data_IF_946082391306
#
_entry.id   IF_946082391306
#
_cell.length_a   1.000
_cell.length_b   1.000
_cell.length_c   1.000
_cell.angle_alpha   90.00
_cell.angle_beta   90.00
_cell.angle_gamma   90.00
#
_symmetry.space_group_name_H-M   'P 1'
#
loop_
_entity.id
_entity.type
_entity.pdbx_description
1 polymer ?
#
# COMPACT_ATOMS: atom_id res chain seq x y z
N UNK A 1 71.69 34.22 26.00
CA UNK A 1 71.66 34.02 24.34
C UNK A 1 70.67 33.07 24.35
N UNK A 2 69.48 32.79 23.97
CA UNK A 2 69.20 32.73 22.44
C UNK A 2 69.53 31.23 21.30
N UNK A 3 68.92 30.78 21.07
CA UNK A 3 67.48 30.35 20.44
C UNK A 3 67.52 28.81 20.70
N UNK A 4 66.57 28.03 20.26
CA UNK A 4 65.38 28.78 19.23
C UNK A 4 64.14 27.10 19.08
N UNK A 5 62.96 27.35 19.21
CA UNK A 5 61.47 26.30 18.59
C UNK A 5 62.17 25.45 17.66
N UNK A 6 61.40 24.13 17.95
CA UNK A 6 60.66 23.61 16.94
C UNK A 6 59.39 22.62 17.60
N UNK A 7 58.60 22.81 17.15
CA UNK A 7 57.42 22.28 17.37
C UNK A 7 56.84 20.71 16.60
N UNK A 8 56.39 19.83 17.51
CA UNK A 8 55.36 18.78 16.44
C UNK A 8 54.46 17.99 17.19
N UNK A 9 53.24 18.73 16.41
CA UNK A 9 51.81 18.84 16.51
C UNK A 9 52.11 16.57 16.24
N UNK A 10 51.28 16.02 17.18
CA UNK A 10 50.51 14.62 16.60
C UNK A 10 49.45 15.23 16.91
N UNK A 11 48.40 15.05 15.71
CA UNK A 11 47.15 15.43 15.24
C UNK A 11 46.43 13.65 16.26
N UNK A 12 46.01 13.47 17.33
CA UNK A 12 45.36 12.80 17.60
C UNK A 12 43.83 12.80 16.84
N UNK A 13 43.94 12.25 15.68
CA UNK A 13 42.56 12.44 14.73
C UNK A 13 41.14 11.89 15.72
N UNK A 14 40.82 12.61 16.33
CA UNK A 14 39.35 12.23 16.44
C UNK A 14 38.27 12.08 15.60
N UNK A 15 38.15 10.64 15.16
CA UNK A 15 37.49 9.96 14.11
C UNK A 15 36.12 9.82 14.80
N UNK A 16 35.43 11.27 14.82
CA UNK A 16 34.18 11.45 14.91
C UNK A 16 32.97 10.76 13.99
N UNK A 17 33.28 9.24 13.98
CA UNK A 17 32.06 8.53 13.55
C UNK A 17 30.67 9.38 14.08
N UNK A 18 30.24 9.87 13.66
CA UNK A 18 29.02 10.80 14.09
C UNK A 18 28.11 10.19 12.68
N UNK A 19 27.73 9.47 13.31
CA UNK A 19 26.64 8.01 12.95
C UNK A 19 25.38 8.51 12.26
N UNK A 20 25.84 9.00 10.47
CA UNK A 20 24.31 9.06 9.90
C UNK A 20 23.02 8.59 10.67
N UNK A 21 22.65 8.85 11.28
CA UNK A 21 21.23 8.75 12.30
C UNK A 21 20.61 9.18 11.17
N UNK A 22 20.52 8.06 10.02
CA UNK A 22 18.38 7.66 9.52
C UNK A 22 17.50 7.80 10.29
N UNK A 23 16.86 8.76 10.35
CA UNK A 23 15.59 8.89 10.84
C UNK A 23 14.66 7.75 10.15
N UNK A 24 14.85 6.45 10.95
CA UNK A 24 14.12 5.25 11.12
C UNK A 24 12.38 5.80 10.85
N UNK A 25 11.59 6.05 9.65
CA UNK A 25 10.03 6.58 9.40
C UNK A 25 9.46 5.41 10.48
N UNK A 26 9.04 6.05 11.52
CA UNK A 26 7.97 4.83 12.14
C UNK A 26 7.41 4.32 11.35
N UNK A 27 7.33 2.65 11.14
CA UNK A 27 6.63 1.79 10.03
C UNK A 27 5.04 2.30 10.80
N UNK A 28 4.56 2.27 11.86
CA UNK A 28 3.25 2.51 12.37
C UNK A 28 2.48 3.40 11.66
N UNK A 29 3.28 4.72 11.89
CA UNK A 29 2.84 6.26 11.44
C UNK A 29 2.71 5.74 9.89
N UNK A 30 3.55 4.95 9.19
CA UNK A 30 3.82 4.79 7.94
C UNK A 30 2.85 4.51 7.14
N UNK A 31 2.47 2.65 8.05
CA UNK A 31 1.26 1.89 7.59
C UNK A 31 -0.12 3.21 7.89
N UNK A 32 -0.25 3.98 8.53
CA UNK A 32 -1.85 4.82 9.00
C UNK A 32 -1.49 5.67 7.83
N UNK A 33 -0.40 6.25 7.31
CA UNK A 33 -1.06 7.30 6.60
C UNK A 33 -1.29 6.90 5.32
N UNK A 34 -0.36 5.43 5.07
CA UNK A 34 -0.52 4.44 3.58
C UNK A 34 -2.11 4.25 3.51
N UNK A 35 -2.35 3.35 4.69
CA UNK A 35 -4.01 3.06 4.41
C UNK A 35 -5.11 4.29 4.70
N UNK A 36 -4.57 5.33 5.00
CA UNK A 36 -5.55 6.48 4.70
C UNK A 36 -5.72 7.58 3.59
N UNK A 37 -4.96 6.92 2.72
CA UNK A 37 -4.96 7.42 1.44
C UNK A 37 -5.09 6.10 0.24
N UNK A 38 -4.87 4.90 1.03
CA UNK A 38 -5.53 3.67 -0.02
C UNK A 38 -6.96 3.31 0.12
N UNK A 39 -7.41 3.52 1.39
CA UNK A 39 -8.81 3.01 1.84
C UNK A 39 -9.64 4.16 1.00
N UNK A 40 -9.58 4.93 0.56
CA UNK A 40 -10.26 6.26 -0.09
C UNK A 40 -10.19 5.68 -1.53
N UNK A 41 -8.95 5.94 -1.99
CA UNK A 41 -8.75 5.46 -3.26
C UNK A 41 -9.20 3.92 -4.25
N UNK A 42 -9.35 3.06 -3.52
CA UNK A 42 -10.25 1.57 -3.51
C UNK A 42 -11.39 2.19 -3.41
N UNK A 43 -12.26 2.79 -2.76
CA UNK A 43 -13.77 3.13 -2.92
C UNK A 43 -14.05 3.63 -3.97
N UNK A 44 -13.10 4.56 -4.47
CA UNK A 44 -13.09 5.50 -5.65
C UNK A 44 -12.81 4.48 -7.04
N UNK A 45 -11.85 4.06 -6.95
CA UNK A 45 -11.67 2.73 -8.06
C UNK A 45 -13.36 1.68 -7.72
N UNK A 46 -13.47 1.15 -6.95
CA UNK A 46 -15.16 0.28 -7.30
C UNK A 46 -16.26 1.37 -7.97
N UNK A 47 -16.43 2.47 -7.44
CA UNK A 47 -17.22 3.17 -8.68
C UNK A 47 -16.74 3.35 -10.06
N UNK A 48 -15.60 3.17 -10.48
CA UNK A 48 -14.93 2.84 -12.07
C UNK A 48 -15.33 1.84 -12.37
N UNK A 49 -14.90 0.61 -11.60
CA UNK A 49 -14.99 -0.92 -11.82
C UNK A 49 -16.29 -1.54 -12.03
N UNK A 50 -17.42 -0.61 -10.99
CA UNK A 50 -18.62 -0.59 -11.27
C UNK A 50 -19.34 -0.42 -13.03
N UNK A 51 -18.69 0.41 -13.65
CA UNK A 51 -18.73 0.57 -14.81
C UNK A 51 -17.86 0.79 -15.90
N UNK A 52 -16.87 0.12 -15.65
CA UNK A 52 -15.41 -0.02 -16.31
C UNK A 52 -15.95 -1.28 -17.64
N UNK A 53 -16.62 -1.19 -17.94
CA UNK A 53 -16.52 -3.19 -18.71
C UNK A 53 -17.74 -1.56 -20.15
N UNK A 54 -17.16 -2.07 -21.60
CA UNK A 54 -18.12 -1.42 -22.57
C UNK A 54 -19.32 -1.07 -22.56
N UNK A 55 -20.08 -0.60 -23.05
CA UNK A 55 -21.56 -0.46 -23.16
C UNK A 55 -22.18 0.91 -22.83
N UNK A 56 -23.34 0.87 -23.09
CA UNK A 56 -23.88 2.20 -22.76
C UNK A 56 -23.46 3.75 -22.89
N UNK A 57 -23.67 4.65 -22.44
CA UNK A 57 -22.77 6.20 -22.33
C UNK A 57 -21.99 6.09 -21.30
N UNK A 58 -22.22 5.60 -20.44
CA UNK A 58 -21.38 5.53 -19.09
C UNK A 58 -20.86 4.20 -18.86
N UNK A 59 -20.17 3.33 -19.34
CA UNK A 59 -20.26 1.81 -18.94
C UNK A 59 -20.85 1.23 -18.60
N UNK A 60 -20.62 -0.61 -18.29
CA UNK A 60 -21.72 -1.16 -17.46
C UNK A 60 -21.07 -1.79 -16.50
N UNK A 61 -22.02 -2.49 -15.63
CA UNK A 61 -20.79 -3.10 -14.16
C UNK A 61 -20.41 -3.92 -15.09
N UNK A 62 -18.97 -5.04 -14.43
CA UNK A 62 -19.02 -6.65 -15.01
C UNK A 62 -20.05 -7.38 -14.84
N UNK A 63 -19.47 -8.41 -15.06
CA UNK A 63 -20.70 -10.27 -15.26
C UNK A 63 -20.58 -10.01 -13.80
N UNK A 64 -21.86 -10.30 -12.73
CA UNK A 64 -21.87 -11.37 -11.64
C UNK A 64 -21.17 -9.89 -10.81
N UNK A 65 -21.17 -8.66 -10.74
CA UNK A 65 -20.46 -7.61 -10.19
C UNK A 65 -20.70 -7.58 -8.87
N UNK A 66 -21.84 -7.42 -8.21
CA UNK A 66 -22.46 -7.46 -7.03
C UNK A 66 -22.11 -8.83 -6.28
N UNK A 67 -21.35 -9.65 -6.49
CA UNK A 67 -20.44 -10.69 -6.11
C UNK A 67 -19.18 -10.48 -5.51
N UNK A 68 -18.91 -9.49 -6.86
CA UNK A 68 -17.56 -9.12 -6.52
C UNK A 68 -17.33 -7.81 -5.99
N UNK A 69 -17.77 -7.24 -5.86
CA UNK A 69 -18.46 -5.77 -4.77
C UNK A 69 -18.46 -5.93 -3.35
N UNK A 70 -18.74 -7.17 -2.86
CA UNK A 70 -18.24 -8.01 -1.38
C UNK A 70 -17.08 -8.05 -0.99
N UNK A 71 -16.57 -8.57 -1.97
CA UNK A 71 -14.75 -8.29 -2.41
C UNK A 71 -14.27 -6.85 -1.62
N UNK A 72 -14.73 -6.37 -2.63
CA UNK A 72 -14.33 -4.38 -2.61
C UNK A 72 -14.48 -4.01 -1.03
N UNK A 73 -15.88 -4.64 -0.46
CA UNK A 73 -16.31 -4.20 1.11
C UNK A 73 -15.39 -4.68 2.01
N UNK A 74 -15.26 -5.78 1.60
CA UNK A 74 -14.38 -6.74 2.77
C UNK A 74 -12.64 -6.14 2.93
N UNK A 75 -12.32 -5.87 1.64
CA UNK A 75 -10.64 -4.91 1.72
C UNK A 75 -10.65 -3.45 2.18
N UNK A 76 -12.06 -2.39 1.91
CA UNK A 76 -12.61 -1.30 2.96
C UNK A 76 -12.16 -1.09 3.83
N UNK A 77 -13.26 -2.60 4.64
CA UNK A 77 -13.52 -2.46 5.76
C UNK A 77 -12.36 -2.86 6.80
N UNK A 78 -11.37 -3.93 6.05
CA UNK A 78 -10.44 -4.61 6.90
C UNK A 78 -9.04 -3.82 6.93
N UNK A 79 -9.04 -2.95 5.56
CA UNK A 79 -7.71 -1.74 5.72
C UNK A 79 -8.13 -0.66 6.66
N UNK A 80 -9.51 -0.27 6.73
CA UNK A 80 -9.88 0.72 7.32
C UNK A 80 -9.68 0.19 9.22
N UNK A 81 -10.08 -0.92 9.47
CA UNK A 81 -10.06 -1.55 10.52
C UNK A 81 -8.60 -1.69 11.41
N UNK A 82 -7.61 -2.13 10.26
CA UNK A 82 -6.10 -2.24 10.42
C UNK A 82 -5.90 -0.88 10.44
N UNK A 83 -6.19 0.49 10.21
CA UNK A 83 -5.57 1.65 10.62
C UNK A 83 -6.13 2.48 11.40
N UNK A 84 -7.18 1.78 11.99
CA UNK A 84 -7.92 2.34 13.65
C UNK A 84 -6.95 0.95 14.48
N UNK A 85 -6.80 -0.03 14.63
CA UNK A 85 -5.88 -0.24 15.59
C UNK A 85 -4.85 0.15 15.44
N UNK A 86 -3.76 0.23 14.72
CA UNK A 86 -2.54 0.74 14.94
C UNK A 86 -2.76 2.00 15.28
N UNK A 87 -3.55 2.75 15.03
CA UNK A 87 -3.73 4.17 15.48
C UNK A 87 -3.87 3.77 16.87
N UNK A 88 -4.69 2.65 17.75
CA UNK A 88 -4.69 2.84 19.10
C UNK A 88 -3.27 1.93 20.02
N UNK A 89 -2.60 1.64 18.58
CA UNK A 89 -1.27 0.84 19.38
C UNK A 89 -1.78 -0.45 19.27
N UNK A 90 -2.95 -1.35 18.82
CA UNK A 90 -2.75 -2.68 18.84
C UNK A 90 -2.68 -3.21 17.47
N UNK A 91 -1.24 -3.06 17.65
CA UNK A 91 -0.39 -3.39 16.32
C UNK A 91 -0.50 -5.31 15.71
N UNK A 92 -0.67 -6.06 16.63
CA UNK A 92 -0.89 -7.35 16.03
C UNK A 92 -2.49 -7.73 15.14
N UNK A 93 -3.32 -6.58 15.97
CA UNK A 93 -4.88 -6.95 15.40
C UNK A 93 -4.57 -5.75 13.72
N UNK A 94 -3.98 -4.92 14.21
CA UNK A 94 -3.35 -4.45 12.47
C UNK A 94 -3.30 -4.25 11.55
N UNK A 95 -1.63 -5.59 11.51
CA UNK A 95 -1.29 -6.15 10.94
C UNK A 95 -2.02 -7.47 10.60
N UNK A 96 -2.92 -7.88 11.40
CA UNK A 96 -3.98 -9.24 10.54
C UNK A 96 -4.83 -8.31 10.11
N UNK A 97 -5.59 -7.29 10.80
CA UNK A 97 -6.23 -6.58 9.25
C UNK A 97 -6.12 -6.40 8.38
N UNK A 98 -5.24 -5.60 7.91
CA UNK A 98 -4.49 -5.60 6.80
C UNK A 98 -3.71 -6.66 6.15
N UNK A 99 -3.20 -7.84 6.62
CA UNK A 99 -3.28 -8.97 5.73
C UNK A 99 -5.08 -9.63 5.28
N UNK A 100 -6.00 -9.46 5.76
CA UNK A 100 -7.05 -9.69 5.32
C UNK A 100 -7.70 -8.88 4.26
N UNK A 101 -7.59 -7.64 4.28
CA UNK A 101 -7.92 -6.70 3.73
C UNK A 101 -7.06 -6.47 2.12
N UNK A 102 -6.00 -7.43 2.23
CA UNK A 102 -4.90 -7.47 1.19
C UNK A 102 -5.83 -8.74 0.35
N UNK A 103 -5.69 -9.40 1.37
CA UNK A 103 -6.77 -11.25 0.33
C UNK A 103 -8.05 -10.55 -0.17
N UNK A 104 -8.77 -9.82 0.72
CA UNK A 104 -10.01 -9.65 0.09
C UNK A 104 -10.03 -8.60 -1.53
N UNK A 105 -8.94 -7.75 -1.63
CA UNK A 105 -8.63 -6.82 -2.61
C UNK A 105 -7.36 -7.64 -3.70
N UNK A 106 -7.21 -8.58 -3.58
CA UNK A 106 -6.97 -9.39 -4.19
C UNK A 106 -7.51 -10.17 -5.20
N UNK A 107 -8.54 -10.96 -3.82
CA UNK A 107 -9.71 -11.35 -4.93
C UNK A 107 -10.65 -10.34 -5.94
N UNK A 108 -11.21 -8.84 -4.93
CA UNK A 108 -11.64 -8.21 -6.20
C UNK A 108 -11.03 -7.95 -7.56
N UNK A 109 -9.99 -8.07 -7.24
CA UNK A 109 -8.96 -6.98 -8.54
C UNK A 109 -8.93 -8.63 -9.31
N UNK A 110 -8.60 -9.90 -9.17
CA UNK A 110 -8.47 -11.17 -9.37
C UNK A 110 -9.83 -11.76 -10.48
N UNK A 111 -10.85 -11.42 -10.23
CA UNK A 111 -12.00 -11.06 -10.44
C UNK A 111 -12.48 -10.75 -11.42
N UNK A 112 -11.83 -9.39 -11.37
CA UNK A 112 -12.30 -8.71 -12.55
C UNK A 112 -11.63 -8.99 -13.97
N UNK A 113 -10.51 -10.33 -13.96
CA UNK A 113 -9.85 -10.29 -15.14
C UNK A 113 -11.04 -11.16 -15.92
N UNK A 114 -11.06 -10.49 -17.28
CA UNK A 114 -11.95 -10.77 -18.33
C UNK A 114 -13.43 -10.89 -17.43
N UNK A 115 -14.33 -10.27 -16.88
CA UNK A 115 -15.10 -10.32 -16.24
C UNK A 115 -16.23 -9.15 -17.52
N UNK A 116 -16.05 -8.35 -17.80
CA UNK A 116 -16.83 -7.83 -19.57
C UNK A 116 -17.18 -9.10 -20.33
N UNK A 117 -18.55 -8.62 -20.79
CA UNK A 117 -19.31 -9.11 -22.14
C UNK A 117 -18.49 -8.77 -23.05
N UNK A 118 -17.71 -9.97 -23.65
CA UNK A 118 -17.03 -9.76 -25.14
C UNK A 118 -16.50 -11.19 -25.24
N UNK A 119 -16.29 -11.33 -27.04
CA UNK A 119 -15.88 -12.75 -26.97
C UNK A 119 -16.20 -13.95 -27.13
N UNK A 120 -15.20 -14.91 -27.04
CA UNK A 120 -15.46 -16.18 -26.55
C UNK A 120 -14.64 -16.78 -24.87
N UNK A 121 -14.23 -15.15 -24.31
CA UNK A 121 -13.40 -15.75 -23.49
C UNK A 121 -13.31 -14.48 -22.05
N UNK A 122 -14.69 -13.80 -22.43
CA UNK A 122 -14.96 -12.24 -21.87
C UNK A 122 -13.74 -10.94 -22.10
N UNK A 123 -13.88 -9.82 -21.71
CA UNK A 123 -12.86 -8.62 -22.00
C UNK A 123 -12.58 -7.92 -20.76
N UNK A 124 -11.70 -7.35 -20.30
CA UNK A 124 -11.33 -6.88 -18.94
C UNK A 124 -11.68 -5.68 -18.99
N UNK A 125 -12.13 -4.83 -17.82
CA UNK A 125 -12.30 -3.59 -17.80
C UNK A 125 -11.48 -2.52 -18.33
N UNK A 126 -12.03 -1.69 -18.94
CA UNK A 126 -11.34 -0.46 -19.78
C UNK A 126 -9.79 -0.07 -18.93
N UNK A 127 -9.95 0.07 -17.61
CA UNK A 127 -8.76 0.36 -16.93
C UNK A 127 -7.80 -0.59 -15.58
N UNK A 128 -8.29 -1.77 -16.19
CA UNK A 128 -8.10 -3.10 -15.54
C UNK A 128 -6.15 -3.31 -15.20
N UNK A 129 -5.85 -2.73 -16.12
CA UNK A 129 -4.29 -2.47 -15.96
C UNK A 129 -3.74 -1.72 -14.21
N UNK A 130 -4.43 -0.39 -14.86
CA UNK A 130 -4.48 0.29 -13.60
C UNK A 130 -5.00 -0.18 -11.73
N UNK A 131 -5.99 -1.11 -12.19
CA UNK A 131 -6.58 -1.03 -10.75
C UNK A 131 -5.14 -3.02 -10.05
N UNK A 132 -4.74 -3.63 -11.03
CA UNK A 132 -3.64 -4.41 -11.06
C UNK A 132 -2.32 -3.81 -10.41
N UNK A 133 -2.17 -2.71 -11.12
CA UNK A 133 -1.00 -1.71 -10.75
C UNK A 133 -1.18 -1.14 -9.64
N UNK A 134 -2.21 -0.52 -8.92
CA UNK A 134 -2.51 0.24 -7.61
C UNK A 134 -2.19 -0.71 -6.45
N UNK A 135 -2.88 -2.58 -6.69
CA UNK A 135 -2.94 -3.27 -5.90
C UNK A 135 -1.76 -3.90 -5.69
N UNK A 136 -0.70 -4.11 -6.56
CA UNK A 136 0.51 -4.60 -6.67
C UNK A 136 1.53 -3.95 -5.96
N UNK A 137 1.50 -2.70 -5.82
CA UNK A 137 2.12 -1.25 -5.48
C UNK A 137 1.72 -1.49 -4.07
N UNK A 138 0.48 -1.45 -3.63
CA UNK A 138 -0.18 -1.07 -1.79
C UNK A 138 0.65 -2.14 -1.53
N UNK A 139 0.29 -3.79 -1.77
CA UNK A 139 0.53 -5.00 -1.37
C UNK A 139 1.58 -4.77 -1.65
N UNK A 140 2.83 -4.26 -2.55
CA UNK A 140 4.33 -4.49 -1.67
C UNK A 140 4.71 -3.34 -0.96
N UNK A 141 4.70 -2.08 -0.68
CA UNK A 141 4.12 -1.59 0.41
C UNK A 141 4.23 -1.89 1.40
N UNK A 142 2.76 -2.42 1.96
CA UNK A 142 2.09 -2.88 3.01
C UNK A 142 3.00 -4.03 3.78
N UNK A 143 3.24 -4.82 3.04
CA UNK A 143 4.04 -6.42 3.09
C UNK A 143 4.97 -5.71 3.49
N UNK A 144 5.91 -4.62 3.22
CA UNK A 144 7.41 -4.10 3.49
C UNK A 144 7.18 -3.31 4.92
N UNK A 145 6.53 -2.94 5.09
CA UNK A 145 5.62 -2.29 6.20
C UNK A 145 5.73 -3.37 7.20
N UNK A 146 4.87 -4.13 7.21
CA UNK A 146 4.63 -5.57 8.44
C UNK A 146 5.76 -5.92 8.69
N UNK A 147 7.07 -6.14 7.65
CA UNK A 147 8.34 -6.45 8.26
C UNK A 147 8.94 -5.54 9.66
N UNK A 148 8.31 -4.32 9.43
CA UNK A 148 9.06 -4.02 11.02
C UNK A 148 7.75 -3.38 12.09
N UNK A 149 6.96 -4.05 11.39
CA UNK A 149 5.75 -4.57 12.82
C UNK A 149 5.47 -5.26 13.54
N UNK A 150 6.65 -6.85 13.35
CA UNK A 150 6.96 -7.68 14.11
C UNK A 150 7.68 -8.01 14.70
#
# INVERSE_FOLDING_TARGET
MSYRNVAASFMGAALLLSSTAFAAVDPVKKAIELLGSAVPTIQAQMVSMSQGCSGGSNGVPPVSWGALQVHGYGAVNELHAGQMSLQGGQIPDGVQHIKTGLVEYDALINGLALSCSGGAHGENPVSYGNYVEFRNNLKTQLQTIIQFLQ
#
